data_IF_541367942158
#
_entry.id   IF_541367942158
#
_cell.length_a   1.000
_cell.length_b   1.000
_cell.length_c   1.000
_cell.angle_alpha   90.00
_cell.angle_beta   90.00
_cell.angle_gamma   90.00
#
_symmetry.space_group_name_H-M   'P 1'
#
loop_
_entity.id
_entity.type
_entity.pdbx_description
1 polymer ?
#
# COMPACT_ATOMS: atom_id res chain seq x y z
N UNK A 1 19.39 -27.61 8.46
CA UNK A 1 17.69 -28.15 9.03
C UNK A 1 16.90 -28.22 8.54
N UNK A 2 16.32 -28.79 8.76
CA UNK A 2 14.84 -29.94 8.01
C UNK A 2 14.13 -28.77 7.07
N UNK A 3 13.49 -29.11 6.01
CA UNK A 3 12.79 -27.78 5.70
C UNK A 3 11.12 -28.16 5.87
N UNK A 4 10.63 -27.35 6.41
CA UNK A 4 9.27 -27.40 6.88
C UNK A 4 8.63 -27.54 5.90
N UNK A 5 6.91 -28.35 5.97
CA UNK A 5 5.72 -28.27 5.04
C UNK A 5 5.59 -26.65 4.80
N UNK A 6 5.71 -25.77 5.44
CA UNK A 6 5.56 -24.16 5.25
C UNK A 6 6.01 -23.82 4.54
N UNK A 7 7.94 -24.40 4.14
CA UNK A 7 8.91 -23.85 3.23
C UNK A 7 8.71 -24.24 1.95
N UNK A 8 8.35 -25.98 1.81
CA UNK A 8 8.39 -26.29 0.60
C UNK A 8 8.29 -25.91 -0.79
N UNK A 9 6.87 -25.04 -0.76
CA UNK A 9 6.35 -24.42 -1.71
C UNK A 9 7.07 -23.43 -1.66
N UNK A 10 8.21 -22.45 -1.66
CA UNK A 10 9.01 -21.69 -1.86
C UNK A 10 10.48 -22.50 -2.12
N UNK A 11 10.50 -23.43 -1.36
CA UNK A 11 12.24 -23.84 -2.07
C UNK A 11 11.95 -24.58 -3.75
N UNK A 12 10.71 -25.05 -4.13
CA UNK A 12 9.93 -25.66 -5.10
C UNK A 12 9.97 -24.22 -6.35
N UNK A 13 9.42 -23.02 -5.53
CA UNK A 13 8.89 -21.53 -6.96
C UNK A 13 10.58 -21.43 -7.32
N UNK A 14 11.68 -21.41 -6.15
CA UNK A 14 12.91 -20.65 -6.28
C UNK A 14 13.57 -21.93 -7.42
N UNK A 15 13.48 -23.16 -6.87
CA UNK A 15 13.96 -23.73 -7.93
C UNK A 15 14.00 -23.95 -9.48
N UNK A 16 12.50 -23.76 -9.40
CA UNK A 16 12.06 -23.28 -10.92
C UNK A 16 11.86 -21.76 -11.47
N UNK A 17 12.74 -21.11 -10.83
CA UNK A 17 12.73 -19.52 -11.33
C UNK A 17 11.90 -18.61 -11.08
N UNK A 18 10.94 -19.25 -10.45
CA UNK A 18 9.71 -18.18 -10.66
C UNK A 18 9.59 -16.94 -9.51
N UNK A 19 10.49 -17.29 -8.16
CA UNK A 19 10.66 -15.86 -7.58
C UNK A 19 12.24 -16.58 -6.86
N UNK A 20 12.99 -15.17 -6.48
CA UNK A 20 14.47 -15.39 -6.27
C UNK A 20 14.26 -15.33 -4.35
N UNK A 21 13.05 -15.47 -4.19
CA UNK A 21 13.26 -15.51 -2.51
C UNK A 21 11.72 -15.03 -1.80
N UNK A 22 11.96 -15.41 -0.71
CA UNK A 22 10.80 -14.85 0.32
C UNK A 22 11.25 -14.42 1.48
N UNK A 23 10.67 -13.53 2.14
CA UNK A 23 10.43 -13.06 3.59
C UNK A 23 9.54 -13.23 4.16
N UNK A 24 9.18 -14.35 5.89
CA UNK A 24 8.26 -14.79 5.90
C UNK A 24 8.77 -14.32 7.22
N UNK A 25 7.60 -13.69 8.28
CA UNK A 25 7.26 -13.15 9.68
C UNK A 25 6.03 -13.61 10.47
N UNK A 26 6.19 -13.84 11.57
CA UNK A 26 4.85 -14.62 12.16
C UNK A 26 5.11 -14.62 13.79
N UNK A 27 4.21 -13.93 14.15
CA UNK A 27 4.22 -13.89 16.15
C UNK A 27 3.01 -14.19 16.60
N UNK A 28 2.87 -14.51 17.76
CA UNK A 28 2.04 -14.68 18.70
C UNK A 28 1.53 -14.01 19.56
N UNK A 29 0.71 -13.18 20.30
CA UNK A 29 0.20 -12.19 21.52
C UNK A 29 0.20 -13.17 22.29
N UNK A 30 0.06 -14.60 22.42
CA UNK A 30 0.24 -15.82 23.24
C UNK A 30 1.72 -16.12 23.52
N UNK A 31 2.57 -15.62 22.73
CA UNK A 31 4.15 -16.19 23.00
C UNK A 31 4.15 -17.17 21.36
N UNK A 32 5.36 -16.90 21.18
CA UNK A 32 5.46 -18.01 19.39
C UNK A 32 6.25 -16.40 18.63
N UNK A 33 6.91 -17.08 17.60
CA UNK A 33 7.43 -16.12 16.38
C UNK A 33 7.76 -17.53 15.71
N UNK A 34 7.69 -17.31 14.16
CA UNK A 34 8.65 -17.81 13.21
C UNK A 34 9.22 -16.19 12.54
N UNK A 35 10.62 -16.86 11.89
CA UNK A 35 10.94 -15.79 10.76
C UNK A 35 11.98 -17.01 9.68
N UNK A 36 11.38 -16.56 8.73
CA UNK A 36 11.70 -17.77 7.57
C UNK A 36 12.69 -16.39 6.36
N UNK A 37 13.67 -16.83 6.06
CA UNK A 37 14.32 -15.84 4.86
C UNK A 37 14.92 -17.09 3.76
N UNK A 38 14.51 -17.41 3.03
CA UNK A 38 14.89 -18.33 1.62
C UNK A 38 15.15 -18.02 0.53
N UNK A 39 16.40 -17.74 0.16
CA UNK A 39 16.84 -17.65 -1.70
C UNK A 39 17.35 -16.16 -1.24
N UNK A 40 17.40 -15.17 -2.36
CA UNK A 40 18.18 -14.24 -2.49
C UNK A 40 17.91 -13.06 -2.88
N UNK A 41 18.45 -12.08 -2.44
CA UNK A 41 18.24 -10.53 -3.09
C UNK A 41 19.53 -10.43 -3.62
N UNK A 42 19.44 -9.88 -4.99
CA UNK A 42 20.09 -9.28 -6.20
C UNK A 42 20.38 -7.55 -6.17
N UNK A 43 21.22 -7.22 -6.10
CA UNK A 43 21.47 -5.71 -6.03
C UNK A 43 21.47 -5.61 -7.97
N UNK A 44 21.66 -3.97 -7.70
CA UNK A 44 21.68 -3.73 -9.32
C UNK A 44 22.98 -4.14 -10.40
N UNK A 45 24.27 -4.31 -9.69
CA UNK A 45 25.35 -4.96 -10.56
C UNK A 45 24.81 -6.69 -10.25
N UNK A 46 23.92 -7.04 -9.92
CA UNK A 46 24.07 -8.24 -10.65
C UNK A 46 24.57 -8.89 -8.88
N UNK A 47 24.91 -8.62 -8.35
CA UNK A 47 25.42 -9.47 -6.68
C UNK A 47 24.50 -10.37 -6.32
N UNK A 48 24.59 -10.98 -6.13
CA UNK A 48 23.44 -11.96 -5.42
C UNK A 48 23.49 -11.97 -3.93
N UNK A 49 22.91 -11.93 -2.87
CA UNK A 49 23.47 -11.79 -1.80
C UNK A 49 22.05 -12.69 -0.87
N UNK A 50 22.39 -14.05 -0.17
CA UNK A 50 21.34 -14.51 1.12
C UNK A 50 20.10 -13.27 1.74
N UNK A 51 19.07 -13.76 1.75
CA UNK A 51 17.75 -12.83 2.09
C UNK A 51 18.22 -13.33 3.58
N UNK A 52 17.85 -11.67 4.18
CA UNK A 52 18.31 -11.81 5.99
C UNK A 52 17.34 -11.36 6.79
N UNK A 53 17.02 -10.93 7.70
CA UNK A 53 16.63 -9.96 8.90
C UNK A 53 17.09 -8.21 8.42
N UNK A 54 18.55 -8.18 7.45
CA UNK A 54 18.81 -6.98 7.76
C UNK A 54 18.17 -6.94 6.20
N UNK A 55 17.32 -7.52 4.91
CA UNK A 55 17.36 -7.21 4.01
C UNK A 55 16.32 -6.32 3.83
N UNK A 56 16.70 -5.04 3.02
CA UNK A 56 15.83 -4.40 2.67
C UNK A 56 14.95 -3.98 1.62
N UNK A 57 13.24 -4.37 2.15
CA UNK A 57 12.54 -4.53 0.88
C UNK A 57 11.31 -3.18 0.66
N UNK A 58 10.88 -3.13 -0.26
CA UNK A 58 9.83 -2.28 -0.87
C UNK A 58 8.91 -2.18 -0.34
N UNK A 59 8.06 -1.62 0.41
CA UNK A 59 6.71 -1.88 0.80
C UNK A 59 5.55 -1.70 0.29
N UNK A 60 5.40 -1.07 -1.10
CA UNK A 60 4.72 -0.67 -1.69
C UNK A 60 3.18 -0.27 -0.88
N UNK A 61 2.66 -1.07 -1.08
CA UNK A 61 0.73 -0.78 -0.87
C UNK A 61 1.16 -0.46 1.22
N UNK A 62 1.88 -1.56 1.44
CA UNK A 62 1.76 -2.00 2.87
C UNK A 62 2.42 -0.71 3.97
N UNK A 63 2.70 0.64 2.90
CA UNK A 63 2.91 2.05 3.84
C UNK A 63 1.72 2.57 3.90
N UNK A 64 0.98 2.20 3.62
CA UNK A 64 -0.80 2.65 4.32
C UNK A 64 -0.78 2.17 5.47
N UNK A 65 -0.89 1.13 6.09
CA UNK A 65 -0.70 1.26 7.50
C UNK A 65 -0.07 2.13 8.56
N UNK A 66 1.10 2.23 7.53
CA UNK A 66 2.05 3.30 8.74
C UNK A 66 1.43 4.71 9.24
N UNK A 67 1.00 5.10 7.75
CA UNK A 67 0.19 6.29 7.04
C UNK A 67 -0.67 6.23 8.23
N UNK A 68 -1.44 5.08 8.41
CA UNK A 68 -2.86 4.97 9.23
C UNK A 68 -2.43 5.31 10.09
N UNK A 69 -1.49 4.46 11.12
CA UNK A 69 -0.88 4.74 12.43
C UNK A 69 -0.74 6.56 12.65
N UNK A 70 0.27 6.64 11.70
CA UNK A 70 0.97 8.35 11.95
C UNK A 70 -0.75 9.31 12.00
N UNK A 71 -1.63 8.90 11.14
CA UNK A 71 -2.54 9.68 10.74
C UNK A 71 -3.72 9.64 12.20
N UNK A 72 -4.27 8.40 12.81
CA UNK A 72 -4.70 8.01 14.32
C UNK A 72 -3.50 8.90 15.18
N UNK A 73 -2.62 8.77 15.43
CA UNK A 73 -1.94 9.45 16.48
C UNK A 73 -1.97 10.93 16.33
N UNK A 74 -1.75 11.14 15.36
CA UNK A 74 -2.49 12.74 15.42
C UNK A 74 -4.06 13.14 15.53
N UNK A 75 -4.89 12.07 15.33
CA UNK A 75 -6.20 11.89 15.96
C UNK A 75 -6.32 12.09 17.77
N UNK A 76 -5.57 11.19 18.15
CA UNK A 76 -5.57 10.86 19.67
C UNK A 76 -4.73 11.91 20.03
N UNK A 77 -4.06 13.14 19.73
CA UNK A 77 -3.40 14.15 19.86
C UNK A 77 -4.43 15.48 19.72
N UNK A 78 -5.56 14.94 19.28
CA UNK A 78 -6.47 16.32 18.94
C UNK A 78 -6.27 17.18 18.09
N UNK A 79 -5.22 16.88 17.38
CA UNK A 79 -4.69 17.71 15.65
C UNK A 79 -5.34 17.72 14.50
N UNK A 80 -6.18 16.02 14.16
CA UNK A 80 -7.01 16.04 13.67
C UNK A 80 -8.37 15.35 14.15
N UNK A 81 -9.21 15.24 13.16
CA UNK A 81 -10.39 14.28 13.72
C UNK A 81 -10.86 13.49 12.69
N UNK A 82 -11.50 12.43 13.01
CA UNK A 82 -12.03 11.44 11.98
C UNK A 82 -13.13 11.87 11.05
N UNK A 83 -13.68 12.56 11.10
CA UNK A 83 -14.94 13.03 10.77
C UNK A 83 -15.55 14.66 10.91
N UNK A 84 -14.16 15.50 10.84
CA UNK A 84 -14.25 16.90 10.45
C UNK A 84 -14.10 16.93 8.89
N UNK A 85 -14.73 18.15 8.48
CA UNK A 85 -14.64 18.37 7.13
C UNK A 85 -13.04 19.04 6.99
N UNK A 86 -12.16 18.50 5.82
CA UNK A 86 -10.74 18.23 5.53
C UNK A 86 -10.68 19.46 4.23
N UNK A 87 -11.48 19.90 3.73
CA UNK A 87 -11.59 20.36 2.65
C UNK A 87 -11.06 21.96 2.81
N UNK A 88 -11.07 22.74 3.95
CA UNK A 88 -10.31 23.99 3.99
C UNK A 88 -8.50 23.82 3.98
N UNK A 89 -8.52 22.76 4.86
CA UNK A 89 -7.19 21.90 4.54
C UNK A 89 -6.20 21.59 3.14
N UNK A 90 -7.76 21.02 2.71
CA UNK A 90 -6.72 19.95 1.21
C UNK A 90 -7.62 21.18 0.31
N UNK A 91 -7.49 22.73 0.24
CA UNK A 91 -8.04 22.97 -1.24
C UNK A 91 -7.53 22.85 -2.66
N UNK A 92 -6.46 22.20 -2.83
CA UNK A 92 -6.02 21.22 -4.19
C UNK A 92 -6.47 20.47 -4.55
N UNK A 93 -6.64 19.80 -3.32
CA UNK A 93 -7.14 18.60 -3.74
C UNK A 93 -9.05 18.80 -3.98
N UNK A 94 -9.55 19.47 -3.46
CA UNK A 94 -11.06 19.59 -3.77
C UNK A 94 -11.43 20.35 -4.92
N UNK A 95 -10.51 21.39 -5.17
CA UNK A 95 -10.34 21.87 -6.55
C UNK A 95 -10.83 20.97 -7.74
N UNK A 96 -10.12 19.27 -7.24
CA UNK A 96 -10.24 19.17 -9.02
C UNK A 96 -11.36 18.27 -9.17
N UNK A 97 -12.78 18.25 -8.00
CA UNK A 97 -13.90 18.18 -8.80
C UNK A 97 -14.08 16.98 -8.65
N UNK A 98 -15.27 16.15 -9.15
CA UNK A 98 -15.32 14.57 -9.45
C UNK A 98 -15.26 14.46 -10.76
N UNK A 99 -14.56 14.05 -11.58
CA UNK A 99 -14.66 13.16 -12.95
C UNK A 99 -15.90 12.03 -13.04
N UNK A 100 -16.18 12.90 -14.34
CA UNK A 100 -17.01 11.68 -14.47
C UNK A 100 -16.72 10.58 -16.07
N UNK A 101 -16.25 11.21 -16.96
CA UNK A 101 -15.52 10.93 -18.25
C UNK A 101 -14.18 11.57 -18.45
N UNK A 102 -13.21 10.74 -19.14
CA UNK A 102 -12.19 11.53 -19.63
C UNK A 102 -12.15 11.13 -21.17
N UNK A 103 -12.02 11.91 -22.10
CA UNK A 103 -11.94 11.30 -23.73
C UNK A 103 -10.99 11.98 -23.95
N UNK A 104 -10.61 11.55 -25.29
CA UNK A 104 -9.50 11.96 -26.17
C UNK A 104 -9.41 13.72 -26.52
N UNK A 105 -10.86 13.56 -27.05
CA UNK A 105 -11.73 14.55 -28.29
C UNK A 105 -12.05 15.93 -27.17
N UNK A 106 -13.12 15.53 -26.19
CA UNK A 106 -13.39 16.58 -25.30
C UNK A 106 -12.80 17.07 -23.63
N UNK A 107 -11.52 15.91 -23.68
CA UNK A 107 -11.28 16.13 -22.05
C UNK A 107 -11.96 15.92 -20.84
N UNK A 108 -11.53 15.86 -19.84
CA UNK A 108 -12.12 15.47 -18.63
C UNK A 108 -13.41 16.56 -18.39
N UNK A 109 -14.66 15.59 -18.35
CA UNK A 109 -15.97 16.53 -17.95
C UNK A 109 -15.72 16.09 -16.00
N UNK A 110 -15.60 17.44 -15.38
CA UNK A 110 -15.87 17.31 -14.00
C UNK A 110 -17.14 17.88 -13.54
N UNK A 111 -17.39 17.65 -12.27
CA UNK A 111 -18.81 18.40 -11.42
C UNK A 111 -18.08 18.83 -9.88
N UNK A 112 -18.02 20.01 -9.57
CA UNK A 112 -17.82 20.50 -8.22
C UNK A 112 -17.65 19.06 -7.22
N UNK A 113 -16.58 19.19 -6.32
CA UNK A 113 -16.96 18.29 -4.98
C UNK A 113 -17.88 19.31 -3.84
N UNK A 114 -19.00 19.07 -3.81
CA UNK A 114 -20.14 19.60 -2.59
C UNK A 114 -19.78 18.33 -1.17
N UNK A 115 -19.62 17.53 -0.89
CA UNK A 115 -19.58 16.78 0.08
C UNK A 115 -18.62 16.87 0.95
N UNK A 116 -18.43 16.68 2.24
CA UNK A 116 -17.52 16.76 3.10
C UNK A 116 -16.43 16.07 2.91
N UNK A 117 -14.84 15.82 2.50
CA UNK A 117 -14.12 15.25 2.78
C UNK A 117 -13.11 14.71 3.95
N UNK A 118 -13.67 13.46 4.46
CA UNK A 118 -13.20 13.14 6.18
C UNK A 118 -11.99 12.45 6.38
N UNK A 119 -11.40 12.18 7.14
CA UNK A 119 -9.71 11.15 7.44
C UNK A 119 -10.37 10.23 7.36
N UNK A 120 -11.52 9.68 8.06
CA UNK A 120 -12.00 8.36 7.73
C UNK A 120 -12.36 7.81 6.26
N UNK A 121 -13.29 8.46 5.70
CA UNK A 121 -12.83 8.35 4.17
C UNK A 121 -11.97 8.06 2.97
N UNK A 122 -10.58 8.99 3.70
CA UNK A 122 -9.51 8.78 2.90
C UNK A 122 -8.72 7.28 3.54
N UNK A 123 -9.23 7.05 4.93
CA UNK A 123 -8.10 5.93 5.35
C UNK A 123 -8.99 5.00 5.29
N UNK A 124 -10.09 4.81 5.04
CA UNK A 124 -11.38 3.44 4.43
C UNK A 124 -11.10 3.09 2.56
N UNK A 125 -10.89 4.26 2.67
CA UNK A 125 -11.26 4.31 0.60
C UNK A 125 -12.52 4.85 0.45
N UNK A 126 -13.26 6.25 0.89
CA UNK A 126 -14.52 5.86 0.48
C UNK A 126 -14.78 7.38 0.24
N UNK A 127 -13.84 8.17 0.01
CA UNK A 127 -13.72 9.44 0.04
C UNK A 127 -13.70 9.44 -1.80
N UNK A 128 -13.94 8.39 -2.47
CA UNK A 128 -13.76 8.58 -4.49
C UNK A 128 -13.07 9.04 -5.00
N UNK A 129 -11.64 8.91 -4.37
CA UNK A 129 -9.95 8.85 -4.94
C UNK A 129 -10.22 7.25 -5.47
N UNK A 130 -9.58 7.49 -6.22
CA UNK A 130 -9.30 5.82 -7.28
C UNK A 130 -7.88 6.32 -7.80
N UNK A 131 -7.28 4.48 -8.59
CA UNK A 131 -5.96 4.69 -9.01
C UNK A 131 -6.18 4.83 -10.44
N UNK A 132 -5.80 5.65 -11.56
CA UNK A 132 -5.60 5.16 -12.65
C UNK A 132 -5.92 3.65 -13.58
N UNK A 133 -5.22 2.36 -12.75
CA UNK A 133 -4.89 1.82 -13.27
C UNK A 133 -5.85 0.91 -13.07
N UNK A 134 -6.90 1.01 -12.00
CA UNK A 134 -8.43 0.78 -11.34
C UNK A 134 -9.34 0.48 -12.45
N UNK A 135 -9.15 1.97 -13.18
CA UNK A 135 -10.03 2.19 -13.95
C UNK A 135 -9.85 2.80 -15.30
N UNK A 136 -9.32 2.00 -15.93
CA UNK A 136 -8.61 2.63 -17.78
C UNK A 136 -9.49 3.29 -18.33
N UNK A 137 -10.98 3.55 -18.16
CA UNK A 137 -11.43 3.96 -18.96
C UNK A 137 -11.38 5.46 -18.63
N UNK A 138 -11.73 5.53 -17.61
CA UNK A 138 -11.01 7.59 -17.13
C UNK A 138 -9.80 8.77 -17.53
N UNK A 139 -8.84 7.46 -18.25
CA UNK A 139 -7.72 7.79 -18.59
C UNK A 139 -7.43 8.36 -20.10
N UNK A 140 -8.74 8.10 -20.72
CA UNK A 140 -8.13 8.10 -21.92
C UNK A 140 -8.50 10.13 -22.50
#
# INVERSE_FOLDING_TARGET
MATTALEQPFHDAIASDMINGVVMEGRSVSGGSYSGYIGQQTAPDSTAQPLSPASISYMASATKLLATIAALQLVDRGLLSLDEDLRPALPKLTALGVLHTCDSDTGAKTTPFTGPLTLRQMLTHTAGMDYSFFNPSRNK
#
